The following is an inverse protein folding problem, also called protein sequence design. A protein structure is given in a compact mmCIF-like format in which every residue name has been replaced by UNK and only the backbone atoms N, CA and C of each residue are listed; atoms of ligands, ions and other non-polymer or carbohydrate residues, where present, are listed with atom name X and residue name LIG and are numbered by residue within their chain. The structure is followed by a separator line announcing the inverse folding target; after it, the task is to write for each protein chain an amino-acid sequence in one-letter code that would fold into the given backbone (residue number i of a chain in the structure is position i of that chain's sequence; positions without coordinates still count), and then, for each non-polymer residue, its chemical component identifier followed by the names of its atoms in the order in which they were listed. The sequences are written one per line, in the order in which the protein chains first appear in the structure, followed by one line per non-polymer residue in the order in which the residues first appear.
data_IF_190506715833
#
_entry.id   IF_190506715833
#
_cell.length_a   1.000
_cell.length_b   1.000
_cell.length_c   1.000
_cell.angle_alpha   90.00
_cell.angle_beta   90.00
_cell.angle_gamma   90.00
#
_symmetry.space_group_name_H-M   'P 1'
#
loop_
_entity.id
_entity.type
_entity.pdbx_description
1 polymer ?
#
# COMPACT_ATOMS: atom_id res chain seq x y z
N UNK A 1 18.27 -14.63 26.32
CA UNK A 1 18.13 -14.98 24.86
C UNK A 1 17.40 -13.85 23.96
N UNK A 2 18.11 -13.19 22.62
CA UNK A 2 17.75 -12.47 22.19
C UNK A 2 17.00 -13.24 21.15
N UNK A 3 15.90 -13.84 21.38
CA UNK A 3 14.93 -14.66 20.60
C UNK A 3 14.71 -14.07 18.94
N UNK A 4 15.09 -14.65 18.46
CA UNK A 4 15.84 -14.48 16.51
C UNK A 4 14.14 -14.23 15.89
N UNK A 5 13.97 -13.14 15.11
CA UNK A 5 12.68 -12.79 14.65
C UNK A 5 12.05 -14.50 13.89
N UNK A 6 11.32 -14.64 14.09
CA UNK A 6 10.68 -15.52 12.97
C UNK A 6 10.66 -15.28 11.33
N UNK A 7 11.03 -16.50 10.58
CA UNK A 7 11.54 -16.10 9.45
C UNK A 7 9.97 -15.73 8.41
N UNK A 8 9.22 -15.88 8.94
CA UNK A 8 7.58 -16.23 8.67
C UNK A 8 7.42 -14.35 8.54
N UNK A 9 7.98 -13.59 9.86
CA UNK A 9 8.06 -11.96 10.49
C UNK A 9 8.85 -11.38 9.21
N UNK A 10 10.40 -12.21 9.09
CA UNK A 10 10.95 -11.40 8.35
C UNK A 10 10.63 -11.41 6.65
N UNK A 11 10.19 -12.00 6.36
CA UNK A 11 9.41 -12.48 4.91
C UNK A 11 8.23 -11.30 5.01
N UNK A 12 6.93 -11.24 6.07
CA UNK A 12 6.19 -10.34 6.11
C UNK A 12 6.69 -8.79 6.13
N UNK A 13 7.76 -8.66 6.16
CA UNK A 13 8.91 -7.69 6.45
C UNK A 13 9.73 -6.75 5.35
N UNK A 14 9.79 -7.74 4.57
CA UNK A 14 10.27 -7.72 2.86
C UNK A 14 9.13 -7.47 2.45
N UNK A 15 7.91 -8.09 2.62
CA UNK A 15 7.11 -7.88 1.75
C UNK A 15 6.31 -6.57 1.46
N UNK A 16 6.37 -5.59 2.86
CA UNK A 16 5.77 -4.30 3.82
C UNK A 16 6.93 -3.36 2.65
N UNK A 17 8.39 -3.63 3.25
CA UNK A 17 8.98 -2.83 2.19
C UNK A 17 8.69 -3.01 0.67
N UNK A 18 8.51 -3.63 0.20
CA UNK A 18 8.19 -3.60 -1.51
C UNK A 18 6.82 -2.98 -1.69
N UNK A 19 5.69 -3.18 -0.85
CA UNK A 19 4.42 -2.72 -0.69
C UNK A 19 5.21 -0.92 -0.30
N UNK A 20 5.56 -0.53 0.19
CA UNK A 20 6.07 0.63 0.68
C UNK A 20 6.95 0.96 -0.30
N UNK A 21 7.44 0.81 -0.98
CA UNK A 21 8.17 1.21 -2.44
C UNK A 21 7.06 1.67 -3.54
N UNK A 22 5.94 0.94 -3.62
CA UNK A 22 5.22 0.82 -4.26
C UNK A 22 4.50 2.46 -3.95
N UNK A 23 4.09 2.51 -3.19
CA UNK A 23 3.68 4.06 -2.85
C UNK A 23 4.29 5.26 -2.70
N UNK A 24 5.60 4.80 -3.45
CA UNK A 24 6.75 6.05 -3.65
C UNK A 24 6.48 6.09 -5.77
N UNK A 25 6.06 4.66 -6.02
CA UNK A 25 6.11 4.63 -7.70
C UNK A 25 4.84 5.28 -8.18
N UNK A 26 3.84 5.18 -7.75
CA UNK A 26 2.07 5.31 -8.01
C UNK A 26 2.38 6.70 -8.45
N UNK A 27 2.41 7.58 -7.16
CA UNK A 27 2.55 9.17 -7.03
C UNK A 27 3.46 9.40 -8.36
N UNK A 28 4.90 9.47 -8.43
CA UNK A 28 5.74 9.18 -9.35
C UNK A 28 5.03 9.39 -10.83
N UNK A 29 4.53 8.25 -11.18
CA UNK A 29 4.16 7.64 -12.12
C UNK A 29 2.63 8.76 -12.56
N UNK A 30 1.73 9.29 -11.51
CA UNK A 30 1.18 9.82 -12.11
C UNK A 30 1.61 11.56 -12.36
N UNK A 31 2.18 11.91 -11.76
CA UNK A 31 3.03 12.91 -11.79
C UNK A 31 4.05 12.78 -13.84
N UNK A 32 4.80 12.00 -13.36
CA UNK A 32 5.36 11.76 -14.75
C UNK A 32 4.19 12.05 -16.21
N UNK A 33 3.55 11.16 -15.66
CA UNK A 33 2.12 10.85 -17.19
C UNK A 33 1.07 11.39 -17.02
N UNK A 34 0.98 13.06 -16.38
CA UNK A 34 0.02 13.65 -16.42
C UNK A 34 -0.37 14.38 -17.10
N UNK A 35 -0.28 14.18 -18.80
CA UNK A 35 -0.92 14.24 -19.53
C UNK A 35 -1.94 12.84 -20.02
N UNK A 36 -1.30 11.48 -20.00
CA UNK A 36 -2.62 10.24 -19.77
C UNK A 36 -3.37 10.50 -18.80
N UNK A 37 -2.98 11.23 -17.36
CA UNK A 37 -4.20 11.53 -16.51
C UNK A 37 -5.34 12.84 -16.59
N UNK A 38 -4.65 13.46 -17.33
CA UNK A 38 -5.73 14.91 -18.33
C UNK A 38 -6.45 14.09 -19.15
N UNK A 39 -6.25 13.42 -19.83
CA UNK A 39 -6.88 12.78 -20.94
C UNK A 39 -7.80 12.07 -20.39
N UNK A 40 -7.52 11.46 -18.95
CA UNK A 40 -8.70 10.15 -18.27
C UNK A 40 -9.66 10.98 -17.88
N UNK A 41 -8.79 12.50 -17.13
CA UNK A 41 -10.46 12.96 -16.42
C UNK A 41 -11.36 13.63 -17.47
N UNK A 42 -10.77 14.19 -19.00
CA UNK A 42 -11.57 14.77 -19.84
C UNK A 42 -12.22 13.76 -20.38
N UNK A 43 -12.43 12.12 -20.59
CA UNK A 43 -12.69 11.29 -20.90
C UNK A 43 -14.04 11.16 -19.55
N UNK A 44 -13.59 11.51 -18.65
CA UNK A 44 -14.44 10.72 -17.46
C UNK A 44 -15.73 11.88 -17.15
N UNK A 45 -15.16 13.24 -17.20
CA UNK A 45 -15.97 14.01 -17.44
C UNK A 45 -15.78 15.56 -18.52
N UNK A 46 -16.88 14.88 -19.85
CA UNK A 46 -17.21 15.75 -20.71
C UNK A 46 -17.27 17.01 -20.96
N UNK A 47 -17.62 17.40 -19.74
CA UNK A 47 -18.24 18.52 -19.52
C UNK A 47 -17.29 19.59 -18.85
N UNK A 48 -16.24 19.43 -18.36
CA UNK A 48 -14.86 19.86 -18.19
C UNK A 48 -14.30 20.95 -18.96
N UNK A 49 -14.10 21.95 -18.41
CA UNK A 49 -13.32 22.84 -19.92
C UNK A 49 -11.72 22.13 -19.57
N UNK A 50 -10.68 22.92 -20.06
CA UNK A 50 -9.28 22.25 -20.09
C UNK A 50 -8.76 23.11 -19.00
N UNK A 51 -9.35 24.18 -18.20
CA UNK A 51 -8.68 24.57 -16.97
C UNK A 51 -9.36 23.51 -15.74
N UNK A 52 -10.57 23.00 -15.99
CA UNK A 52 -11.02 22.57 -14.84
C UNK A 52 -10.31 20.45 -15.05
N UNK A 53 -10.29 20.63 -16.09
CA UNK A 53 -9.08 18.97 -16.03
C UNK A 53 -7.61 18.89 -15.67
N UNK A 54 -6.92 20.48 -16.20
CA UNK A 54 -5.76 20.51 -15.18
C UNK A 54 -5.85 21.10 -13.85
N UNK A 55 -7.04 21.66 -13.51
CA UNK A 55 -6.79 21.87 -11.93
C UNK A 55 -7.14 20.63 -11.03
N UNK A 56 -8.23 19.27 -11.83
CA UNK A 56 -8.16 18.66 -11.27
C UNK A 56 -7.35 17.19 -11.49
N UNK A 57 -6.29 17.16 -12.42
CA UNK A 57 -5.32 16.52 -12.77
C UNK A 57 -4.40 16.80 -11.48
N UNK A 58 -4.06 18.27 -11.01
CA UNK A 58 -3.21 18.60 -10.18
C UNK A 58 -3.61 18.33 -8.57
N UNK A 59 -4.85 18.59 -8.28
CA UNK A 59 -5.63 17.68 -7.08
C UNK A 59 -5.52 16.29 -7.11
N UNK A 60 -5.40 16.07 -8.15
CA UNK A 60 -5.63 13.95 -8.13
C UNK A 60 -4.08 14.12 -7.65
N UNK A 61 -2.63 14.35 -8.71
CA UNK A 61 -1.77 14.12 -8.15
C UNK A 61 -1.18 14.40 -6.90
N UNK A 62 -1.66 15.61 -6.27
CA UNK A 62 -1.86 15.92 -4.84
C UNK A 62 -2.15 15.16 -3.68
N UNK A 63 -3.17 15.25 -3.93
CA UNK A 63 -3.91 14.29 -2.98
C UNK A 63 -3.33 12.50 -2.99
N UNK A 64 -2.92 12.06 -4.36
CA UNK A 64 -2.67 10.77 -4.33
C UNK A 64 -1.62 11.01 -3.44
N UNK A 65 -0.26 11.89 -4.12
CA UNK A 65 1.25 12.00 -3.54
C UNK A 65 0.77 11.74 -1.69
N UNK A 66 -0.11 12.80 -1.27
CA UNK A 66 -0.56 13.31 0.48
C UNK A 66 -0.84 11.37 0.67
N UNK A 67 -1.73 10.81 0.34
CA UNK A 67 -2.67 9.87 0.80
C UNK A 67 -1.41 8.45 0.31
N UNK A 68 -0.69 8.54 -0.65
CA UNK A 68 0.16 7.36 -0.53
C UNK A 68 1.60 7.63 0.54
N UNK A 69 2.14 8.92 0.59
CA UNK A 69 2.70 9.34 1.97
C UNK A 69 2.82 8.80 3.32
N UNK A 70 1.26 9.02 3.90
CA UNK A 70 0.84 8.24 4.48
C UNK A 70 0.93 6.58 4.91
N UNK A 71 0.65 6.24 3.90
CA UNK A 71 0.88 4.56 3.81
C UNK A 71 2.13 4.30 3.65
N UNK A 72 3.12 4.72 3.21
CA UNK A 72 4.48 5.24 2.79
C UNK A 72 5.34 4.82 4.46
N UNK A 73 4.66 5.70 5.04
CA UNK A 73 4.90 6.30 6.36
C UNK A 73 4.64 5.06 7.12
N UNK A 74 3.28 4.69 7.28
CA UNK A 74 2.88 3.17 7.90
C UNK A 74 3.55 1.90 8.16
N UNK A 75 4.05 1.76 6.22
CA UNK A 75 4.61 0.29 6.11
C UNK A 75 6.00 0.36 6.66
N UNK A 76 6.66 1.44 6.41
CA UNK A 76 7.95 2.15 7.30
C UNK A 76 8.03 1.73 8.88
N UNK A 77 6.75 2.06 9.27
CA UNK A 77 6.32 1.98 10.95
C UNK A 77 6.45 0.55 11.26
N UNK A 78 5.75 0.18 10.29
CA UNK A 78 4.87 -1.69 10.08
C UNK A 78 7.01 -2.22 10.09
N UNK A 79 7.55 -2.02 9.22
CA UNK A 79 8.61 -2.87 9.20
C UNK A 79 9.46 -2.94 9.86
N UNK A 80 9.79 -1.80 10.63
CA UNK A 80 9.98 -1.76 12.09
C UNK A 80 9.98 -2.37 12.84
N UNK A 81 8.47 -2.06 13.62
CA UNK A 81 7.66 -2.10 15.17
C UNK A 81 7.48 -3.90 14.79
N UNK A 82 7.11 -4.51 13.73
CA UNK A 82 6.53 -5.69 13.80
C UNK A 82 7.82 -6.94 14.13
N UNK A 83 9.29 -6.53 14.30
CA UNK A 83 10.03 -7.48 14.58
C UNK A 83 9.62 -7.23 16.20
N UNK A 84 9.62 -5.96 17.14
CA UNK A 84 9.29 -6.12 18.06
C UNK A 84 8.13 -7.00 19.02
N UNK A 85 7.12 -7.32 18.46
CA UNK A 85 6.30 -8.69 18.55
C UNK A 85 5.41 -7.94 19.24
N UNK A 86 5.32 -6.51 19.83
CA UNK A 86 3.75 -6.11 19.89
C UNK A 86 2.68 -6.34 19.22
N UNK A 87 1.15 -7.02 20.09
CA UNK A 87 0.12 -7.47 19.62
C UNK A 87 -0.43 -5.94 18.75
N UNK A 88 -0.45 -5.42 19.23
CA UNK A 88 -0.97 -4.22 18.29
C UNK A 88 -0.41 -3.99 17.10
N UNK A 89 1.20 -4.11 16.99
CA UNK A 89 1.67 -4.07 15.47
C UNK A 89 1.14 -5.11 14.05
N UNK A 90 1.08 -6.11 14.79
CA UNK A 90 -0.07 -7.18 14.03
C UNK A 90 -1.50 -6.62 14.06
N UNK A 91 -1.99 -6.29 14.38
CA UNK A 91 -3.23 -5.64 14.28
C UNK A 91 -2.99 -4.60 13.46
N UNK A 92 -2.53 -3.51 13.13
CA UNK A 92 -2.21 -2.84 12.74
C UNK A 92 -1.58 -3.25 11.28
N UNK A 93 -0.82 -3.70 10.95
CA UNK A 93 -0.44 -4.81 9.88
C UNK A 93 -1.72 -5.36 9.30
N UNK A 94 -2.35 -5.65 9.88
CA UNK A 94 -3.67 -6.35 9.41
C UNK A 94 -4.05 -5.65 8.63
N UNK A 95 -4.64 -4.92 9.54
CA UNK A 95 -6.20 -3.97 9.42
C UNK A 95 -5.84 -2.77 7.83
N UNK A 96 -4.35 -2.48 8.33
CA UNK A 96 -3.96 -1.44 7.04
C UNK A 96 -3.80 -2.24 5.58
N UNK A 97 -3.08 -3.44 5.63
CA UNK A 97 -3.04 -4.60 4.28
C UNK A 97 -4.00 -4.72 4.10
N UNK A 98 -5.16 -5.12 4.52
CA UNK A 98 -6.34 -5.36 3.88
C UNK A 98 -7.05 -4.10 3.06
N UNK A 99 -7.48 -3.10 4.09
CA UNK A 99 -7.47 -1.61 3.52
C UNK A 99 -7.16 -1.26 2.06
N UNK A 100 -5.60 -1.27 2.11
CA UNK A 100 -4.95 -1.37 1.33
C UNK A 100 -4.91 -1.89 0.17
N UNK A 101 -5.58 -3.36 0.01
CA UNK A 101 -6.27 -3.86 -0.83
C UNK A 101 -7.67 -3.35 -1.33
N UNK A 102 -8.52 -3.14 -0.45
CA UNK A 102 -9.60 -2.26 -0.71
C UNK A 102 -9.71 -1.04 -1.48
N UNK A 103 -8.81 -0.36 -0.96
CA UNK A 103 -8.58 1.13 -2.11
C UNK A 103 -7.62 0.76 -3.33
N UNK A 104 -6.53 -0.11 -3.74
CA UNK A 104 -6.47 -0.75 -4.83
C UNK A 104 -7.24 -1.39 -5.99
N UNK A 105 -8.51 -1.87 -5.10
CA UNK A 105 -9.47 -2.34 -5.84
C UNK A 105 -10.08 -0.68 -6.52
N UNK A 106 -10.52 -0.01 -5.58
CA UNK A 106 -10.77 1.17 -6.05
C UNK A 106 -9.52 1.62 -6.97
N UNK A 107 -8.26 2.15 -7.25
CA UNK A 107 -7.55 2.73 -7.74
C UNK A 107 -7.55 1.27 -9.25
N UNK A 108 -7.34 0.24 -9.26
CA UNK A 108 -7.77 -0.69 -10.54
C UNK A 108 -9.19 -0.15 -11.34
N UNK A 109 -9.98 0.07 -10.84
CA UNK A 109 -10.89 0.47 -11.43
C UNK A 109 -11.47 2.07 -12.20
N UNK A 110 -10.04 2.61 -11.74
CA UNK A 110 -10.28 3.94 -12.03
C UNK A 110 -9.05 4.25 -12.90
N UNK A 111 -8.19 3.50 -13.56
CA UNK A 111 -7.64 3.34 -14.16
C UNK A 111 -6.82 2.71 -15.12
N UNK A 112 -6.74 2.01 -16.03
CA UNK A 112 -5.83 1.13 -17.17
C UNK A 112 -4.53 1.37 -16.50
N UNK A 113 -3.99 2.08 -16.23
CA UNK A 113 -2.60 2.38 -16.10
C UNK A 113 -2.14 1.70 -14.66
N UNK A 114 -2.90 1.17 -13.67
CA UNK A 114 -2.61 0.02 -12.58
C UNK A 114 -2.51 -1.04 -12.88
N UNK A 115 -3.75 -1.57 -13.59
CA UNK A 115 -4.05 -2.82 -14.14
C UNK A 115 -3.00 -4.29 -13.77
N UNK A 116 -1.39 -3.58 -14.48
CA UNK A 116 -0.09 -5.23 -14.39
C UNK A 116 0.10 -4.79 -12.99
N UNK A 117 -0.06 -3.69 -12.12
CA UNK A 117 1.26 -3.47 -10.80
C UNK A 117 0.08 -3.65 -9.69
N UNK A 118 -1.45 -3.53 -9.97
CA UNK A 118 -2.29 -3.71 -8.64
C UNK A 118 -2.36 -4.98 -8.12
N UNK A 119 -2.90 -6.32 -8.84
CA UNK A 119 -2.70 -7.71 -9.02
C UNK A 119 -1.51 -8.02 -7.55
N UNK A 120 -0.10 -7.25 -8.32
CA UNK A 120 0.89 -7.84 -8.09
C UNK A 120 0.82 -7.50 -6.16
N UNK A 121 0.88 -6.21 -6.16
CA UNK A 121 0.51 -5.78 -4.52
C UNK A 121 -0.56 -5.89 -3.71
N UNK A 122 -1.62 -6.41 -4.32
CA UNK A 122 -2.34 -7.12 -3.73
C UNK A 122 -1.80 -8.38 -3.44
N UNK A 123 -1.45 -8.90 -3.85
CA UNK A 123 -1.09 -10.35 -3.81
C UNK A 123 0.27 -10.20 -2.39
N UNK A 124 1.09 -9.75 -2.39
CA UNK A 124 2.15 -9.04 -1.53
C UNK A 124 1.38 -8.48 -0.33
N UNK A 125 0.35 -8.22 -0.45
CA UNK A 125 -0.55 -7.94 0.73
C UNK A 125 -1.38 -9.01 1.66
N UNK A 126 -2.08 -9.22 0.99
CA UNK A 126 -2.87 -10.92 1.38
C UNK A 126 -1.63 -11.97 1.84
N UNK A 127 -0.35 -11.84 1.23
CA UNK A 127 0.57 -12.97 1.67
C UNK A 127 1.38 -12.27 3.11
N UNK A 128 1.21 -10.86 3.07
CA UNK A 128 1.72 -10.91 4.22
C UNK A 128 0.69 -10.79 5.34
N UNK A 129 -0.51 -10.50 5.33
CA UNK A 129 -1.34 -11.24 6.12
C UNK A 129 -1.46 -12.75 6.71
N UNK A 130 -1.28 -13.33 5.41
CA UNK A 130 -1.07 -15.00 5.92
C UNK A 130 -0.01 -15.23 6.51
N UNK A 131 1.30 -14.14 6.21
CA UNK A 131 2.54 -14.76 6.87
C UNK A 131 2.14 -14.22 8.81
N UNK A 132 1.63 -13.60 8.83
CA UNK A 132 1.20 -12.96 10.39
C UNK A 132 0.24 -13.91 11.34
N UNK A 133 -0.25 -14.61 10.36
CA UNK A 133 -1.72 -15.10 11.42
C UNK A 133 -1.53 -16.74 10.95
N UNK A 134 -1.25 -17.87 9.97
CA UNK A 134 -1.02 -19.04 9.84
C UNK A 134 0.18 -19.37 10.33
N UNK A 135 1.23 -18.92 10.06
CA UNK A 135 2.09 -20.01 10.62
C UNK A 135 2.58 -20.08 12.39
N UNK A 136 2.51 -20.74 12.85
CA UNK A 136 2.74 -21.51 14.41
C UNK A 136 3.54 -20.26 14.89
N UNK A 137 5.04 -20.21 14.13
CA UNK A 137 5.85 -19.76 14.91
C UNK A 137 5.35 -17.93 14.71
N UNK A 138 4.89 -17.44 13.64
CA UNK A 138 4.42 -16.29 13.95
C UNK A 138 3.53 -16.06 14.97
N UNK A 139 2.59 -17.05 15.68
CA UNK A 139 1.42 -16.83 16.70
C UNK A 139 1.90 -16.71 17.77
N UNK A 140 3.03 -18.06 17.83
CA UNK A 140 3.90 -17.72 19.30
C UNK A 140 4.64 -16.27 19.56
N UNK A 141 5.26 -16.09 18.31
CA UNK A 141 5.92 -15.11 18.51
C UNK A 141 5.09 -13.29 19.14
N UNK A 142 4.25 -13.21 18.74
CA UNK A 142 2.96 -12.86 18.86
C UNK A 142 2.10 -12.80 20.57
N UNK A 143 2.39 -14.24 20.96
CA UNK A 143 1.51 -14.63 21.94
C UNK A 143 2.56 -14.33 23.02
N UNK A 144 3.77 -14.60 23.06
CA UNK A 144 4.96 -14.00 24.48
C UNK A 144 4.91 -12.88 24.67
N UNK A 145 4.03 -11.87 24.11
CA UNK A 145 4.30 -10.90 24.38
C UNK A 145 3.10 -10.23 24.96
N UNK A 146 1.78 -10.17 24.79
CA UNK A 146 0.00 -10.36 24.81
C UNK A 146 0.02 -10.23 26.23
#
# INVERSE_FOLDING_TARGET
MVSRTPKSIQAARVLLTAVAISHVVVPMLMSVDQSALRNQIATQHPDFDAGEVARSADIAVTSGAVFHGILLSLCALLVWKLATARPWTRRLATVSQLLSVVFSVVSWSSSSMFHTVIPIICAAQVLTVALLWFPSTAREFFAKRS
#
